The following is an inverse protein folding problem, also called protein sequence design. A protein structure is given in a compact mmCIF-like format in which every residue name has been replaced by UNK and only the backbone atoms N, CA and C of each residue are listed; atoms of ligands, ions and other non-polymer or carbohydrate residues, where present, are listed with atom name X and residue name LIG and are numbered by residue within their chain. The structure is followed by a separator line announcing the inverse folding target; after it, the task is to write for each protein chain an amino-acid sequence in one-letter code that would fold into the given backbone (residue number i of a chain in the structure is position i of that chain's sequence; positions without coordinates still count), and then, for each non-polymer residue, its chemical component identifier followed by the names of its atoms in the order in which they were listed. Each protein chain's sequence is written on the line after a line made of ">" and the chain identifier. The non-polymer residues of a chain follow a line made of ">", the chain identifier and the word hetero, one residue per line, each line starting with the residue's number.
data_IF_645663283195
#
_entry.id   IF_645663283195
#
_cell.length_a   1.000
_cell.length_b   1.000
_cell.length_c   1.000
_cell.angle_alpha   90.00
_cell.angle_beta   90.00
_cell.angle_gamma   90.00
#
_symmetry.space_group_name_H-M   'P 1'
#
loop_
_entity.id
_entity.type
_entity.pdbx_description
1 polymer ?
#
# COMPACT_ATOMS: atom_id res chain seq x y z
N UNK A 1 -20.70 3.38 3.01
CA UNK A 1 -19.57 3.12 2.99
C UNK A 1 -19.38 1.87 2.46
N UNK A 2 -18.44 1.14 1.57
CA UNK A 2 -18.22 0.41 0.88
C UNK A 2 -16.59 -0.20 1.31
N UNK A 3 -16.16 -1.49 1.49
CA UNK A 3 -14.94 -2.24 2.00
C UNK A 3 -14.56 -3.12 0.49
N UNK A 4 -13.77 -2.59 0.20
CA UNK A 4 -13.10 -3.31 -1.34
C UNK A 4 -11.46 -4.06 -0.48
N UNK A 5 -11.74 -5.32 -0.20
CA UNK A 5 -10.53 -5.94 -0.46
C UNK A 5 -9.57 -6.16 -1.45
N UNK A 6 -8.44 -5.43 -2.08
CA UNK A 6 -7.48 -5.97 -2.77
C UNK A 6 -6.86 -6.95 -1.98
N UNK A 7 -7.01 -8.23 -3.00
CA UNK A 7 -5.83 -9.53 -2.48
C UNK A 7 -4.53 -9.13 -2.24
N UNK A 8 -3.66 -10.02 -1.93
CA UNK A 8 -2.37 -9.42 -1.51
C UNK A 8 -1.88 -9.81 -2.71
N UNK A 9 -2.07 -9.57 -3.58
CA UNK A 9 -1.30 -8.88 -5.36
C UNK A 9 -1.90 -8.09 -6.40
N UNK A 10 -3.01 -7.30 -5.49
CA UNK A 10 -3.28 -6.28 -6.50
C UNK A 10 -2.70 -5.43 -6.29
N UNK A 11 -2.44 -3.97 -6.70
CA UNK A 11 -1.93 -2.45 -7.02
C UNK A 11 -2.91 -1.60 -6.23
N UNK A 12 -2.83 -0.87 -5.51
CA UNK A 12 -3.90 0.49 -4.86
C UNK A 12 -3.82 1.62 -5.29
N UNK A 13 -3.13 1.78 -6.50
CA UNK A 13 -2.79 2.83 -7.81
C UNK A 13 -4.17 2.26 -8.54
N UNK A 14 -3.94 1.21 -8.86
CA UNK A 14 -5.12 0.91 -10.19
C UNK A 14 -6.70 0.58 -9.68
N UNK A 15 -6.50 0.23 -8.11
CA UNK A 15 -7.94 0.31 -7.74
C UNK A 15 -8.47 1.85 -7.05
N UNK A 16 -7.39 2.99 -7.23
CA UNK A 16 -7.86 3.82 -6.44
C UNK A 16 -8.04 4.84 -8.43
N UNK A 17 -7.64 4.72 -9.22
CA UNK A 17 -8.30 5.15 -10.56
C UNK A 17 -9.47 4.58 -10.93
N UNK A 18 -10.06 3.93 -10.38
CA UNK A 18 -11.90 3.60 -10.81
C UNK A 18 -12.19 4.79 -10.17
N UNK A 19 -12.14 5.44 -9.52
CA UNK A 19 -12.69 6.39 -8.15
C UNK A 19 -11.67 7.65 -9.14
N UNK A 20 -10.67 7.56 -9.91
CA UNK A 20 -10.51 9.14 -10.25
C UNK A 20 -11.41 9.73 -11.64
N UNK A 21 -11.76 11.03 -11.57
CA UNK A 21 -12.44 11.62 -12.60
C UNK A 21 -10.91 11.26 -13.96
N UNK A 22 -12.18 10.67 -15.30
CA UNK A 22 -10.89 10.38 -16.57
C UNK A 22 -10.80 12.11 -17.04
N UNK A 23 -9.77 12.75 -16.61
CA UNK A 23 -9.58 14.26 -17.00
C UNK A 23 -8.75 14.01 -18.33
N UNK A 24 -8.29 12.78 -18.57
CA UNK A 24 -6.92 13.23 -19.23
C UNK A 24 -7.53 13.79 -20.85
N UNK A 25 -6.97 14.72 -21.40
CA UNK A 25 -7.27 15.13 -22.79
C UNK A 25 -5.88 13.87 -23.97
N UNK A 26 -6.55 12.90 -23.63
CA UNK A 26 -4.96 11.93 -24.66
C UNK A 26 -5.97 12.05 -25.89
N UNK A 27 -5.14 12.39 -26.64
CA UNK A 27 -5.54 12.02 -28.75
C UNK A 27 -6.13 10.97 -28.89
N UNK A 28 -6.28 9.99 -27.48
CA UNK A 28 -7.42 8.80 -28.74
C UNK A 28 -8.59 8.79 -28.19
N UNK A 29 -9.23 9.40 -30.05
CA UNK A 29 -10.53 9.73 -30.42
C UNK A 29 -11.34 8.10 -29.87
N UNK A 30 -11.12 7.52 -30.03
CA UNK A 30 -11.54 5.87 -29.88
C UNK A 30 -11.83 5.39 -29.18
N UNK A 31 -11.02 5.18 -27.55
CA UNK A 31 -11.49 5.00 -25.95
C UNK A 31 -12.29 5.61 -25.75
N UNK A 32 -12.55 7.02 -25.67
CA UNK A 32 -13.27 8.17 -25.16
C UNK A 32 -14.66 8.55 -25.52
N UNK A 33 -15.13 7.05 -26.41
CA UNK A 33 -16.60 6.88 -26.31
C UNK A 33 -17.18 7.11 -25.29
N UNK A 34 -18.03 7.87 -24.74
CA UNK A 34 -18.59 7.94 -23.50
C UNK A 34 -19.83 7.34 -23.94
N UNK A 35 -19.90 6.28 -23.76
CA UNK A 35 -21.06 5.24 -23.83
C UNK A 35 -21.98 5.95 -22.60
N UNK A 36 -23.30 6.22 -23.11
CA UNK A 36 -23.72 7.39 -21.95
C UNK A 36 -24.62 6.11 -21.04
N UNK A 37 -24.62 5.17 -21.06
CA UNK A 37 -24.74 4.30 -20.40
C UNK A 37 -23.77 3.37 -19.35
N UNK A 38 -22.71 3.88 -19.13
CA UNK A 38 -21.40 3.46 -18.32
C UNK A 38 -21.31 4.18 -16.92
N UNK A 39 -21.79 3.83 -16.33
CA UNK A 39 -21.45 4.30 -14.76
C UNK A 39 -20.22 3.72 -14.75
N UNK A 40 -19.57 5.43 -14.66
CA UNK A 40 -18.50 5.53 -13.74
C UNK A 40 -18.15 5.71 -11.95
N UNK A 41 -17.60 5.12 -11.95
CA UNK A 41 -17.56 5.18 -10.14
C UNK A 41 -17.10 6.25 -9.31
N UNK A 42 -16.39 7.48 -10.00
CA UNK A 42 -16.03 8.60 -9.78
C UNK A 42 -17.36 9.43 -9.83
N UNK A 43 -18.57 8.87 -10.28
CA UNK A 43 -20.01 9.64 -10.13
C UNK A 43 -21.01 10.04 -8.91
N UNK A 44 -20.24 8.21 -8.29
CA UNK A 44 -21.43 7.81 -7.31
C UNK A 44 -20.47 7.52 -6.35
N UNK A 45 -19.35 7.26 -5.82
CA UNK A 45 -18.71 7.15 -4.67
C UNK A 45 -16.91 7.53 -4.85
N UNK A 46 -16.78 8.30 -3.93
CA UNK A 46 -15.34 8.47 -3.70
C UNK A 46 -14.52 7.54 -2.63
N UNK A 47 -13.29 7.65 -2.95
CA UNK A 47 -12.29 6.37 -2.01
C UNK A 47 -12.00 7.55 -1.45
N UNK A 48 -12.19 6.95 0.18
CA UNK A 48 -12.10 8.14 1.18
C UNK A 48 -11.17 7.65 2.04
N UNK A 49 -10.54 5.87 2.24
CA UNK A 49 -9.08 5.83 2.89
C UNK A 49 -8.93 4.52 2.07
N UNK A 50 -7.44 4.25 2.09
CA UNK A 50 -6.58 3.17 1.68
C UNK A 50 -6.00 2.76 2.95
N UNK A 51 -6.14 1.37 3.58
CA UNK A 51 -5.98 0.50 4.87
C UNK A 51 -4.82 -0.37 4.34
N UNK A 52 -3.62 -0.16 4.56
CA UNK A 52 -2.40 -1.35 4.54
C UNK A 52 -2.47 -2.26 6.22
N UNK A 53 -2.71 -3.19 5.89
CA UNK A 53 -2.15 -4.13 7.65
C UNK A 53 -0.65 -4.88 7.17
N UNK A 54 -0.11 -4.45 8.23
CA UNK A 54 0.92 -5.51 8.12
C UNK A 54 1.85 -5.79 9.67
N UNK A 55 2.24 -7.21 9.91
CA UNK A 55 2.64 -8.05 10.37
C UNK A 55 3.36 -7.43 11.11
N UNK A 56 3.81 -7.32 12.06
CA UNK A 56 5.26 -6.94 12.52
C UNK A 56 6.20 -7.77 12.98
N UNK A 57 6.00 -8.99 13.05
CA UNK A 57 6.90 -10.31 12.99
C UNK A 57 7.65 -10.26 11.68
N UNK A 58 6.31 -10.42 10.75
CA UNK A 58 6.85 -10.83 9.74
C UNK A 58 7.69 -9.69 8.70
N UNK A 59 7.54 -8.33 9.19
CA UNK A 59 7.74 -7.31 8.20
C UNK A 59 9.29 -7.14 9.33
N UNK A 60 10.06 -7.75 10.51
CA UNK A 60 10.99 -7.46 11.59
C UNK A 60 12.19 -8.30 10.56
N UNK A 61 11.42 -9.67 10.60
CA UNK A 61 12.46 -11.27 10.20
C UNK A 61 12.59 -10.77 8.30
N UNK A 62 11.98 -9.88 7.47
CA UNK A 62 12.00 -9.58 6.38
C UNK A 62 13.03 -8.77 6.32
N UNK A 63 13.22 -7.55 7.09
CA UNK A 63 13.94 -6.50 6.72
C UNK A 63 15.40 -7.15 7.83
N UNK A 64 15.72 -7.81 8.83
CA UNK A 64 16.62 -8.47 9.53
C UNK A 64 17.85 -9.40 8.23
N UNK A 65 16.91 -9.87 7.71
CA UNK A 65 17.45 -11.11 6.76
C UNK A 65 18.24 -10.27 5.85
N UNK A 66 17.43 -9.00 5.24
CA UNK A 66 18.23 -8.36 4.39
C UNK A 66 19.78 -7.64 4.71
N UNK A 67 19.56 -7.14 5.80
CA UNK A 67 20.18 -6.56 6.50
C UNK A 67 21.52 -7.53 7.12
N UNK A 68 21.23 -8.44 7.32
CA UNK A 68 22.21 -9.58 7.18
C UNK A 68 22.82 -10.27 5.94
N UNK A 69 22.45 -10.30 4.91
CA UNK A 69 22.64 -10.64 3.75
C UNK A 69 23.32 -9.69 2.76
N UNK A 70 22.59 -8.25 2.65
CA UNK A 70 23.72 -6.98 2.68
C UNK A 70 24.84 -7.11 2.71
N UNK A 71 26.10 -8.03 3.86
CA UNK A 71 27.27 -8.28 4.19
C UNK A 71 27.76 -9.48 3.16
N UNK A 72 26.84 -10.16 2.41
CA UNK A 72 26.81 -11.09 1.34
C UNK A 72 25.91 -10.70 0.25
N UNK A 73 27.14 -9.94 -0.55
CA UNK A 73 26.25 -9.52 -2.23
C UNK A 73 25.11 -10.35 -2.78
N UNK A 74 24.12 -10.06 -1.32
CA UNK A 74 22.19 -11.00 -1.84
C UNK A 74 22.24 -9.96 -2.51
N UNK A 75 21.36 -9.74 -3.45
CA UNK A 75 20.73 -9.11 -4.82
C UNK A 75 19.49 -8.95 -4.25
N UNK A 76 18.68 -9.35 -2.72
CA UNK A 76 17.25 -9.63 -2.48
C UNK A 76 16.96 -8.34 -2.13
N UNK A 77 15.72 -7.88 -2.20
CA UNK A 77 14.89 -6.92 -2.20
C UNK A 77 14.33 -7.36 -0.69
N UNK A 78 14.16 -6.90 0.64
CA UNK A 78 13.42 -7.26 2.02
C UNK A 78 12.60 -7.53 1.50
N UNK A 79 11.73 -6.56 0.89
CA UNK A 79 10.26 -6.59 0.67
C UNK A 79 9.53 -6.85 -1.00
N UNK A 80 8.60 -7.06 -0.67
CA UNK A 80 8.35 -7.13 -2.67
C UNK A 80 7.34 -5.44 -2.85
N UNK A 81 8.06 -5.35 -4.39
CA UNK A 81 7.55 -4.13 -4.54
C UNK A 81 6.39 -3.51 -4.99
N UNK A 82 5.28 -4.50 -4.78
CA UNK A 82 4.08 -4.84 -4.23
C UNK A 82 3.41 -4.22 -2.76
N UNK A 83 4.44 -4.63 -1.82
CA UNK A 83 4.00 -4.75 -0.64
C UNK A 83 4.62 -3.14 -0.26
N UNK A 84 5.69 -2.78 -0.85
CA UNK A 84 6.37 -0.76 -0.67
C UNK A 84 5.14 -0.22 -1.12
N UNK A 85 4.83 -0.72 -2.51
CA UNK A 85 3.44 0.38 -2.85
C UNK A 85 2.43 0.58 -2.22
N UNK A 86 2.32 -0.72 -1.41
CA UNK A 86 0.94 -0.91 -0.77
C UNK A 86 0.92 0.47 0.65
N UNK A 87 2.42 0.48 1.17
CA UNK A 87 2.58 1.07 2.46
C UNK A 87 2.69 2.70 1.93
N UNK A 88 3.49 2.92 0.93
CA UNK A 88 3.37 4.28 0.24
C UNK A 88 1.93 4.69 -0.14
N UNK A 89 1.20 4.12 -0.96
CA UNK A 89 -0.09 4.33 -1.36
C UNK A 89 -1.00 4.54 0.32
N UNK A 90 -1.19 4.14 1.18
CA UNK A 90 -2.52 4.12 2.73
C UNK A 90 -2.06 5.13 3.06
N UNK A 91 -3.00 5.44 3.39
CA UNK A 91 -3.28 7.02 4.59
C UNK A 91 -3.58 6.14 5.68
N UNK A 92 -4.06 5.43 6.43
CA UNK A 92 -4.20 4.60 7.43
C UNK A 92 -2.92 3.00 6.91
N UNK A 93 -1.85 3.17 8.30
CA UNK A 93 -1.47 1.45 8.57
C UNK A 93 -1.39 0.79 9.27
N UNK A 94 -1.94 -0.15 9.60
CA UNK A 94 -3.07 -0.92 10.77
C UNK A 94 -1.20 -1.83 11.25
N UNK A 95 -0.56 -1.43 12.26
CA UNK A 95 0.32 -2.66 12.22
C UNK A 95 0.13 -3.89 13.54
N UNK A 96 0.10 -4.98 13.08
CA UNK A 96 -0.44 -6.15 13.91
C UNK A 96 0.65 -7.20 14.65
N UNK A 97 0.32 -8.10 15.32
CA UNK A 97 0.87 -9.01 16.10
C UNK A 97 2.16 -7.79 16.54
N UNK A 98 1.93 -7.08 17.02
CA UNK A 98 2.99 -6.30 17.44
C UNK A 98 3.38 -6.99 19.08
N UNK A 99 2.86 -7.81 19.62
CA UNK A 99 2.49 -8.81 20.79
C UNK A 99 3.78 -9.75 20.52
N UNK A 100 4.21 -10.06 18.96
CA UNK A 100 5.58 -11.16 18.65
C UNK A 100 6.51 -10.22 18.69
N UNK A 101 6.72 -9.13 18.71
CA UNK A 101 8.39 -8.21 18.51
C UNK A 101 8.50 -7.62 19.86
N UNK A 102 9.47 -7.12 20.61
CA UNK A 102 9.92 -6.52 21.22
C UNK A 102 9.83 -5.02 21.26
N UNK A 103 9.73 -4.50 22.10
CA UNK A 103 9.39 -2.67 22.19
C UNK A 103 10.60 -1.85 21.03
N UNK A 104 11.66 -2.24 21.36
CA UNK A 104 13.06 -1.80 20.45
C UNK A 104 12.44 -2.18 18.84
N UNK A 105 12.40 -3.72 18.59
CA UNK A 105 11.94 -3.90 17.87
C UNK A 105 10.71 -3.43 16.91
N UNK A 106 9.77 -3.32 17.48
CA UNK A 106 8.62 -2.14 17.34
C UNK A 106 8.71 -0.70 16.94
N UNK A 107 9.97 0.20 17.88
CA UNK A 107 10.52 1.09 17.30
C UNK A 107 11.14 1.33 16.00
N UNK A 108 11.95 0.47 15.77
CA UNK A 108 12.50 0.25 14.36
C UNK A 108 11.39 0.03 13.67
N UNK A 109 11.02 -0.67 13.26
CA UNK A 109 9.60 -1.23 12.38
C UNK A 109 9.00 0.10 12.26
N UNK A 110 8.50 0.68 12.83
CA UNK A 110 7.71 2.08 12.73
C UNK A 110 8.49 3.30 11.79
N UNK A 111 9.89 3.18 12.26
CA UNK A 111 10.66 4.43 12.15
C UNK A 111 11.03 3.88 10.49
N UNK A 112 11.20 2.24 9.97
CA UNK A 112 11.22 1.83 8.86
C UNK A 112 9.78 2.53 8.07
N UNK A 113 9.10 2.36 8.96
CA UNK A 113 7.13 2.86 8.03
C UNK A 113 7.14 4.31 7.24
N UNK A 114 7.62 4.65 8.81
CA UNK A 114 7.56 6.53 8.76
C UNK A 114 8.65 6.54 7.39
N UNK A 115 9.68 5.98 7.17
CA UNK A 115 10.11 6.26 6.31
C UNK A 115 10.00 5.97 4.97
N UNK A 116 9.38 4.74 4.58
CA UNK A 116 8.76 4.59 3.55
C UNK A 116 7.36 5.53 2.83
N UNK A 117 6.73 5.85 4.24
CA UNK A 117 5.51 6.37 4.19
C UNK A 117 5.22 7.28 5.44
N UNK A 118 5.33 8.82 5.12
CA UNK A 118 5.66 9.26 6.54
C UNK A 118 4.09 10.03 6.68
N UNK A 119 3.35 9.66 5.45
CA UNK A 119 1.90 10.35 5.70
C UNK A 119 0.91 9.76 6.26
N UNK A 120 1.41 8.22 6.28
CA UNK A 120 0.58 7.43 6.93
C UNK A 120 -0.01 7.46 8.60
N UNK A 121 -0.97 7.60 8.66
CA UNK A 121 -1.45 7.06 10.57
C UNK A 121 -1.64 5.34 10.35
N UNK A 122 -0.15 5.31 11.47
CA UNK A 122 0.43 4.28 12.04
C UNK A 122 -0.79 3.75 13.41
N UNK A 123 -1.68 2.87 13.17
CA UNK A 123 -2.40 2.10 14.60
C UNK A 123 -1.95 0.92 15.10
N UNK A 124 -1.14 0.86 16.10
CA UNK A 124 -0.69 -0.64 16.65
C UNK A 124 -1.82 -1.40 17.14
N UNK A 125 -1.69 -2.75 16.49
CA UNK A 125 -3.07 -3.76 16.99
C UNK A 125 -2.61 -5.05 17.65
#
# INVERSE_FOLDING_TARGET
>A
YMIIEASGIAEPSEVAKLFQECTEDHDHEEEHQKDENKIVLSDVARLDTCVTVVDAAQFFDNFETVARQTNENSNKEPFSKLMVEQIEYCNVLVLNKIDLVSEDQLETIENHLKLLNGHAKIITA
#
